data_IF_236854590008
#
_entry.id   IF_236854590008
#
_cell.length_a   1.000
_cell.length_b   1.000
_cell.length_c   1.000
_cell.angle_alpha   90.00
_cell.angle_beta   90.00
_cell.angle_gamma   90.00
#
_symmetry.space_group_name_H-M   'P 1'
#
loop_
_entity.id
_entity.type
_entity.pdbx_description
1 polymer ?
#
# COMPACT_ATOMS: atom_id res chain seq x y z
N UNK A 1 -11.61 -35.54 31.64
CA UNK A 1 -10.81 -34.43 31.56
C UNK A 1 -11.45 -33.42 30.88
N UNK A 2 -11.43 -31.89 31.72
CA UNK A 2 -12.10 -30.72 30.59
C UNK A 2 -10.89 -30.06 29.91
N UNK A 3 -11.18 -29.75 28.38
CA UNK A 3 -10.23 -29.30 27.51
C UNK A 3 -10.47 -27.52 27.87
N UNK A 4 -9.09 -26.60 28.53
CA UNK A 4 -9.23 -25.45 29.11
C UNK A 4 -9.14 -25.04 27.41
N UNK A 5 -10.04 -24.41 27.23
CA UNK A 5 -10.31 -23.09 25.95
C UNK A 5 -9.68 -21.98 26.82
N UNK A 6 -8.43 -21.61 26.22
CA UNK A 6 -7.18 -20.96 26.18
C UNK A 6 -7.64 -19.82 26.06
N UNK A 7 -8.10 -18.84 27.12
CA UNK A 7 -8.20 -17.17 26.63
C UNK A 7 -7.29 -16.55 25.75
N UNK A 8 -7.74 -15.97 25.16
CA UNK A 8 -7.07 -15.66 23.68
C UNK A 8 -5.80 -14.17 24.69
N UNK A 9 -5.33 -14.81 25.40
CA UNK A 9 -4.76 -13.52 26.05
C UNK A 9 -3.91 -12.50 24.97
N UNK A 10 -4.25 -11.08 25.36
CA UNK A 10 -3.86 -10.25 24.75
C UNK A 10 -2.39 -9.95 24.25
N UNK A 11 -1.69 -10.81 23.34
CA UNK A 11 -0.18 -10.35 23.00
C UNK A 11 0.39 -8.75 23.52
N UNK A 12 0.81 -8.96 24.86
CA UNK A 12 1.15 -8.24 25.51
C UNK A 12 2.82 -7.40 24.55
N UNK A 13 2.66 -6.85 24.13
CA UNK A 13 4.38 -6.42 23.44
C UNK A 13 4.99 -5.13 24.35
N UNK A 14 6.41 -5.38 25.26
CA UNK A 14 6.89 -3.99 25.28
C UNK A 14 7.50 -3.42 24.38
N UNK A 15 8.46 -2.20 25.15
CA UNK A 15 9.17 -1.62 24.52
C UNK A 15 10.15 -2.30 23.49
N UNK A 16 10.97 -3.33 24.36
CA UNK A 16 11.80 -3.69 24.32
C UNK A 16 11.97 -4.71 23.08
N UNK A 17 10.76 -5.68 22.69
CA UNK A 17 9.94 -6.63 21.73
C UNK A 17 9.17 -5.66 20.55
N UNK A 18 8.95 -4.71 21.08
CA UNK A 18 8.91 -3.73 19.51
C UNK A 18 9.83 -3.35 18.38
N UNK A 19 10.67 -2.65 19.31
CA UNK A 19 12.03 -2.02 19.06
C UNK A 19 12.73 -3.05 17.83
N UNK A 20 12.41 -4.58 18.44
CA UNK A 20 13.10 -5.76 18.39
C UNK A 20 12.88 -5.91 17.11
N UNK A 21 11.57 -5.90 16.82
CA UNK A 21 10.59 -6.21 15.72
C UNK A 21 10.92 -4.81 14.61
N UNK A 22 10.84 -4.06 15.04
CA UNK A 22 11.08 -2.93 13.94
C UNK A 22 12.56 -2.94 13.16
N UNK A 23 13.65 -3.37 14.21
CA UNK A 23 14.46 -3.84 13.20
C UNK A 23 14.69 -4.98 12.16
N UNK A 24 14.17 -6.19 12.61
CA UNK A 24 13.97 -7.21 11.64
C UNK A 24 12.94 -6.83 10.91
N UNK A 25 11.50 -5.97 10.53
CA UNK A 25 11.03 -5.42 9.41
C UNK A 25 11.77 -4.38 9.23
N UNK A 26 12.41 -3.80 8.89
CA UNK A 26 13.77 -3.12 8.38
C UNK A 26 14.61 -3.71 7.48
N UNK A 27 15.10 -4.84 7.92
CA UNK A 27 16.26 -5.31 7.25
C UNK A 27 15.23 -6.27 6.04
N UNK A 28 13.85 -7.49 6.74
CA UNK A 28 13.16 -7.68 5.77
C UNK A 28 12.13 -7.00 4.74
N UNK A 29 11.63 -5.71 4.33
CA UNK A 29 11.61 -4.86 4.24
C UNK A 29 11.64 -4.83 2.55
N UNK A 30 12.45 -5.36 1.91
CA UNK A 30 11.90 -5.86 0.82
C UNK A 30 12.31 -7.46 0.29
N UNK A 31 11.95 -8.23 0.90
CA UNK A 31 11.16 -9.49 1.32
C UNK A 31 10.05 -9.20 1.15
N UNK A 32 9.01 -8.80 1.73
CA UNK A 32 8.01 -8.16 2.38
C UNK A 32 7.22 -7.61 0.84
N UNK A 33 8.38 -7.30 0.21
CA UNK A 33 7.66 -6.37 -0.90
C UNK A 33 7.67 -6.70 -1.88
N UNK A 34 8.94 -7.86 -2.15
CA UNK A 34 9.03 -9.06 -3.30
C UNK A 34 8.15 -10.32 -3.36
N UNK A 35 7.96 -10.85 -2.22
CA UNK A 35 7.30 -11.87 -2.02
C UNK A 35 5.78 -11.75 -2.90
N UNK A 36 5.00 -12.79 -3.23
CA UNK A 36 3.52 -13.05 -3.38
C UNK A 36 3.14 -13.67 -2.09
N UNK A 37 3.92 -14.15 -1.02
CA UNK A 37 3.24 -14.73 0.19
C UNK A 37 4.08 -14.79 0.66
N UNK A 38 4.13 -13.92 2.02
CA UNK A 38 4.63 -13.28 3.10
C UNK A 38 4.86 -14.25 4.15
N UNK A 39 4.45 -15.39 4.13
CA UNK A 39 4.51 -16.42 5.37
C UNK A 39 5.66 -16.58 5.82
N UNK A 40 6.74 -16.85 4.64
CA UNK A 40 8.45 -17.61 5.34
C UNK A 40 8.78 -16.56 5.49
N UNK A 41 8.73 -15.56 4.98
CA UNK A 41 9.49 -13.74 5.61
C UNK A 41 9.32 -13.25 7.18
N UNK A 42 7.35 -13.77 7.26
CA UNK A 42 7.18 -13.61 8.86
C UNK A 42 7.69 -15.34 9.72
N UNK A 43 7.78 -16.20 8.93
CA UNK A 43 8.48 -17.04 9.36
C UNK A 43 9.96 -17.15 10.07
N UNK A 44 10.83 -16.79 9.22
CA UNK A 44 12.00 -15.69 9.71
C UNK A 44 12.07 -15.37 10.60
N UNK A 45 11.01 -14.07 10.54
CA UNK A 45 11.23 -12.69 11.45
C UNK A 45 11.32 -13.41 13.12
N UNK A 46 10.34 -14.59 12.84
CA UNK A 46 9.47 -14.85 14.37
C UNK A 46 10.88 -15.57 14.82
N UNK A 47 11.18 -16.44 13.99
CA UNK A 47 12.54 -17.62 14.70
C UNK A 47 13.47 -16.59 14.97
N UNK A 48 13.39 -15.50 14.51
CA UNK A 48 15.13 -14.45 14.69
C UNK A 48 14.43 -13.48 16.03
N UNK A 49 13.01 -13.49 16.37
CA UNK A 49 12.60 -12.55 17.56
C UNK A 49 12.52 -13.83 18.62
N UNK A 50 12.52 -15.24 18.37
CA UNK A 50 12.93 -16.28 19.70
C UNK A 50 13.76 -16.52 19.88
N UNK A 51 15.51 -16.19 18.95
CA UNK A 51 16.42 -16.15 18.99
C UNK A 51 16.71 -15.42 19.95
N UNK A 52 15.99 -13.92 20.23
CA UNK A 52 16.54 -13.24 20.85
C UNK A 52 15.36 -13.00 22.51
N UNK A 53 14.61 -14.32 22.42
CA UNK A 53 14.19 -14.77 23.76
C UNK A 53 12.52 -13.87 23.41
N UNK A 54 12.30 -13.70 22.86
CA UNK A 54 11.02 -13.34 22.42
C UNK A 54 9.86 -14.49 21.51
N UNK A 55 9.62 -14.90 22.38
CA UNK A 55 8.34 -15.81 21.98
C UNK A 55 6.85 -15.82 21.97
N UNK A 56 6.80 -15.47 20.14
CA UNK A 56 5.44 -14.76 19.50
C UNK A 56 5.21 -15.96 18.54
N UNK A 57 4.01 -15.35 17.73
CA UNK A 57 3.42 -16.15 17.03
C UNK A 57 3.56 -15.71 15.53
N UNK A 58 4.00 -16.08 14.45
CA UNK A 58 3.95 -15.67 12.90
C UNK A 58 2.77 -14.36 13.03
N UNK A 59 1.60 -15.23 13.38
CA UNK A 59 0.18 -14.32 13.30
C UNK A 59 0.27 -12.93 14.16
N UNK A 60 1.19 -13.02 15.40
CA UNK A 60 1.21 -12.05 15.88
C UNK A 60 1.75 -10.84 15.74
N UNK A 61 2.98 -11.32 14.88
CA UNK A 61 4.42 -10.82 14.57
C UNK A 61 4.25 -9.64 12.92
N UNK A 62 2.86 -11.12 12.08
CA UNK A 62 2.23 -9.76 10.82
C UNK A 62 1.26 -8.74 11.74
N UNK A 63 -0.07 -8.98 12.24
CA UNK A 63 -0.84 -8.57 12.92
C UNK A 63 -0.07 -6.83 13.65
N UNK A 64 1.27 -7.24 14.27
CA UNK A 64 1.58 -6.31 14.72
C UNK A 64 2.80 -5.04 13.80
N UNK A 65 3.42 -5.82 12.57
CA UNK A 65 3.75 -5.24 11.40
C UNK A 65 2.65 -4.30 10.90
N UNK A 66 1.05 -4.51 10.79
CA UNK A 66 0.53 -4.26 10.34
C UNK A 66 -0.28 -3.35 10.93
N UNK A 67 -0.15 -3.53 12.49
CA UNK A 67 -0.75 -2.66 13.38
C UNK A 67 0.55 -1.47 13.52
N UNK A 68 1.55 -1.36 12.90
CA UNK A 68 3.02 -0.30 13.47
C UNK A 68 2.27 0.24 11.91
N UNK A 69 2.64 -0.17 10.78
CA UNK A 69 2.50 0.53 9.13
C UNK A 69 1.05 1.30 9.10
N UNK A 70 -0.17 0.93 9.42
CA UNK A 70 -0.91 1.70 9.85
C UNK A 70 -1.54 2.44 10.71
N UNK A 71 -0.51 2.56 12.18
CA UNK A 71 -0.29 3.68 12.87
C UNK A 71 0.39 4.61 12.06
N UNK A 72 1.49 4.20 11.67
CA UNK A 72 2.24 5.45 10.89
C UNK A 72 1.83 6.00 9.93
N UNK A 73 1.00 5.34 8.82
CA UNK A 73 0.19 5.94 8.12
C UNK A 73 -0.73 6.81 8.66
N UNK A 74 -1.42 6.58 9.64
CA UNK A 74 -1.90 7.78 10.47
C UNK A 74 -1.96 8.93 11.02
N UNK A 75 -0.15 8.76 11.42
CA UNK A 75 0.53 9.80 11.95
C UNK A 75 1.27 10.70 10.59
N UNK A 76 1.40 10.10 9.28
CA UNK A 76 1.53 10.89 8.54
C UNK A 76 0.69 11.79 7.81
N UNK A 77 -0.69 11.06 7.82
CA UNK A 77 -1.53 11.80 7.50
C UNK A 77 -2.51 13.11 8.08
N UNK A 78 -2.07 13.01 9.31
CA UNK A 78 -2.03 14.21 10.53
C UNK A 78 -1.73 15.11 9.86
N UNK A 79 -2.22 16.79 9.33
CA UNK A 79 -1.56 17.21 8.68
C UNK A 79 -1.00 18.26 10.06
N UNK A 80 0.21 18.29 10.18
CA UNK A 80 0.85 19.13 11.33
C UNK A 80 1.19 20.31 10.71
N UNK A 81 0.35 21.03 11.21
CA UNK A 81 0.19 22.67 10.13
C UNK A 81 0.85 23.43 11.39
N UNK A 82 0.46 22.77 12.70
CA UNK A 82 1.86 23.54 13.88
C UNK A 82 2.84 22.74 13.96
N UNK A 83 3.92 22.76 14.80
CA UNK A 83 5.43 22.44 15.13
C UNK A 83 4.94 21.48 16.24
N UNK A 84 3.69 20.57 16.33
CA UNK A 84 3.38 19.18 17.58
C UNK A 84 4.25 18.02 17.08
N UNK A 85 5.69 18.21 17.20
CA UNK A 85 6.57 16.77 17.05
C UNK A 85 5.47 15.58 17.08
N UNK A 86 5.66 14.20 16.26
CA UNK A 86 4.94 13.64 16.44
C UNK A 86 5.78 12.62 17.90
N UNK A 87 4.15 12.80 18.58
CA UNK A 87 4.50 12.11 19.90
C UNK A 87 4.45 10.81 20.31
N UNK A 88 4.71 9.78 19.02
CA UNK A 88 4.52 8.51 18.83
C UNK A 88 5.89 8.13 18.82
N UNK A 89 6.76 7.35 19.89
CA UNK A 89 7.80 7.13 20.19
C UNK A 89 9.03 6.38 18.77
N UNK A 90 8.19 5.29 18.56
CA UNK A 90 8.48 4.42 17.28
C UNK A 90 8.00 4.96 15.65
N UNK A 91 7.78 6.39 15.60
CA UNK A 91 7.73 6.79 14.26
C UNK A 91 9.22 7.33 13.67
N UNK A 92 10.06 7.56 14.00
CA UNK A 92 11.55 8.23 13.54
C UNK A 92 11.72 6.70 13.04
N UNK A 93 11.69 5.22 13.67
CA UNK A 93 12.70 4.27 13.10
C UNK A 93 11.56 3.81 12.32
N UNK A 94 10.32 4.50 12.37
CA UNK A 94 9.56 3.56 11.04
C UNK A 94 9.83 4.43 9.90
N UNK A 95 9.82 5.86 10.10
CA UNK A 95 9.98 7.16 9.05
C UNK A 95 11.36 6.35 8.44
N UNK A 96 12.55 5.92 8.84
CA UNK A 96 13.41 5.77 8.29
C UNK A 96 13.33 4.94 6.92
N UNK A 97 12.83 4.23 7.17
CA UNK A 97 12.57 3.33 5.90
C UNK A 97 11.35 2.75 4.70
N UNK A 98 10.31 3.46 5.95
CA UNK A 98 8.91 3.79 5.18
C UNK A 98 8.92 5.14 4.64
N UNK A 99 9.48 6.55 5.23
CA UNK A 99 9.58 7.39 4.85
C UNK A 99 10.28 7.97 3.06
N UNK A 100 11.33 7.24 3.03
CA UNK A 100 12.21 6.92 1.93
C UNK A 100 11.17 6.38 0.59
N UNK A 101 10.65 5.90 0.37
CA UNK A 101 9.77 4.68 -0.30
C UNK A 101 9.02 5.86 -0.95
N UNK A 102 9.17 5.93 -2.53
CA UNK A 102 8.41 6.72 -3.52
C UNK A 102 6.52 6.52 -3.01
N UNK A 103 6.02 7.52 -2.88
CA UNK A 103 4.57 8.11 -2.61
C UNK A 103 3.52 6.84 -3.01
N UNK A 104 3.92 6.34 -4.38
CA UNK A 104 3.18 5.29 -4.54
C UNK A 104 2.76 4.01 -4.53
N UNK A 105 3.99 3.69 -3.68
CA UNK A 105 4.46 2.57 -2.89
C UNK A 105 3.68 1.82 -1.71
N UNK A 106 2.90 2.20 -1.69
CA UNK A 106 1.47 1.72 -0.23
C UNK A 106 1.52 0.27 0.02
N UNK A 107 2.12 -0.82 -0.90
CA UNK A 107 1.49 -1.63 -1.27
C UNK A 107 1.87 -2.78 -0.17
N UNK A 108 2.45 -2.56 0.87
CA UNK A 108 2.88 -3.26 1.94
C UNK A 108 1.91 -3.71 2.55
N UNK A 109 0.75 -3.11 2.39
CA UNK A 109 -0.08 -3.68 3.77
C UNK A 109 -1.67 -3.48 2.91
N UNK A 110 -1.59 -3.26 1.89
CA UNK A 110 -3.00 -3.54 0.87
C UNK A 110 -3.54 -4.35 0.75
N UNK A 111 -3.29 -5.66 1.61
CA UNK A 111 -3.79 -7.34 1.55
C UNK A 111 -4.83 -6.94 2.19
N UNK A 112 -6.44 -7.10 1.29
CA UNK A 112 -7.76 -7.26 2.70
C UNK A 112 -7.87 -8.00 3.44
N UNK A 113 -8.48 -6.95 4.44
CA UNK A 113 -8.84 -7.84 5.63
C UNK A 113 -10.26 -8.99 5.32
N UNK A 114 -9.41 -9.99 5.41
CA UNK A 114 -10.35 -11.23 5.54
C UNK A 114 -9.80 -11.66 6.98
N UNK A 115 -11.36 -11.70 7.87
CA UNK A 115 -11.16 -11.78 8.96
C UNK A 115 -11.37 -13.28 9.36
N UNK A 116 -10.44 -14.02 10.27
CA UNK A 116 -10.99 -15.10 11.01
C UNK A 116 -11.60 -16.22 10.38
N UNK A 117 -10.93 -17.22 9.65
CA UNK A 117 -11.17 -18.82 10.48
C UNK A 117 -10.36 -19.87 9.19
N UNK A 118 -9.26 -20.34 9.55
CA UNK A 118 -8.84 -21.54 9.13
C UNK A 118 -8.50 -21.45 7.29
N UNK A 119 -7.48 -20.27 7.04
CA UNK A 119 -7.27 -20.11 6.15
C UNK A 119 -6.43 -20.98 4.90
N UNK A 120 -6.80 -21.22 3.47
CA UNK A 120 -6.86 -22.24 2.67
C UNK A 120 -4.99 -21.97 2.80
N UNK A 121 -4.20 -20.73 3.07
CA UNK A 121 -3.24 -20.91 2.89
C UNK A 121 -1.95 -21.93 3.65
N UNK A 122 -2.63 -22.23 5.17
CA UNK A 122 -2.49 -23.62 6.34
C UNK A 122 -2.70 -24.89 5.22
N UNK A 123 -3.83 -25.07 4.50
CA UNK A 123 -3.88 -26.26 4.00
C UNK A 123 -3.05 -26.77 2.60
N UNK A 124 -2.84 -25.14 2.03
CA UNK A 124 -1.90 -25.32 1.19
C UNK A 124 -0.66 -26.21 1.82
N UNK A 125 -0.11 -24.92 2.55
CA UNK A 125 1.02 -25.62 3.08
C UNK A 125 1.57 -26.95 3.70
N UNK A 126 0.10 -27.52 4.66
CA UNK A 126 0.00 -29.22 4.80
C UNK A 126 0.16 -30.09 3.64
N UNK A 127 -0.13 -29.60 2.63
CA UNK A 127 -0.53 -31.02 1.53
C UNK A 127 1.00 -30.85 0.69
N UNK A 128 2.13 -29.44 0.65
CA UNK A 128 3.19 -29.27 0.09
C UNK A 128 4.31 -30.21 1.20
N UNK A 129 4.18 -30.47 2.16
CA UNK A 129 5.01 -31.12 3.09
C UNK A 129 4.93 -32.44 3.67
N UNK A 130 3.53 -33.49 2.65
CA UNK A 130 3.24 -34.62 2.81
C UNK A 130 4.30 -35.49 1.76
N UNK A 131 5.18 -35.50 2.00
CA UNK A 131 6.00 -36.14 0.96
C UNK A 131 7.01 -36.69 1.80
N UNK A 132 7.11 -37.81 2.99
CA UNK A 132 8.07 -38.48 3.48
C UNK A 132 7.33 -39.99 3.95
N UNK A 133 7.53 -41.09 2.92
CA UNK A 133 6.67 -42.45 3.90
C UNK A 133 5.29 -42.45 3.88
N UNK A 134 4.45 -43.27 3.24
CA UNK A 134 4.79 -45.02 2.59
C UNK A 134 4.02 -45.47 1.71
N UNK A 135 4.11 -46.68 1.53
CA UNK A 135 3.77 -47.77 0.00
C UNK A 135 2.21 -48.04 0.55
N UNK A 136 1.41 -48.16 -0.84
CA UNK A 136 0.79 -49.06 -1.36
C UNK A 136 0.07 -48.80 -3.12
N UNK A 137 0.06 -49.49 -4.08
CA UNK A 137 -0.62 -49.19 -5.18
C UNK A 137 -2.25 -49.86 -5.08
N UNK A 138 -2.67 -49.19 -6.07
CA UNK A 138 -3.59 -49.66 -7.30
C UNK A 138 -4.28 -48.26 -7.52
N UNK A 139 -4.77 -48.25 -9.00
CA UNK A 139 -4.78 -48.83 -10.34
C UNK A 139 -6.12 -48.43 -11.00
N UNK A 140 -6.06 -47.74 -11.84
CA UNK A 140 -7.10 -46.55 -12.59
C UNK A 140 -7.90 -47.76 -13.57
N UNK A 141 -9.53 -47.38 -13.43
CA UNK A 141 -10.14 -48.26 -14.84
C UNK A 141 -11.35 -47.00 -14.85
N UNK A 142 -11.65 -46.28 -16.04
CA UNK A 142 -12.49 -46.31 -16.93
C UNK A 142 -14.00 -45.76 -16.55
N UNK A 143 -14.69 -44.67 -16.81
CA UNK A 143 -15.13 -44.40 -18.54
C UNK A 143 -15.73 -45.15 -19.05
N UNK A 144 -17.16 -44.82 -19.20
CA UNK A 144 -18.32 -45.06 -19.80
C UNK A 144 -19.16 -43.91 -20.33
N UNK A 145 -19.27 -43.84 -21.32
CA UNK A 145 -19.67 -42.28 -22.51
C UNK A 145 -20.70 -43.39 -23.55
N UNK A 146 -21.76 -43.05 -23.60
CA UNK A 146 -22.50 -42.97 -25.17
C UNK A 146 -23.12 -41.21 -25.30
N UNK A 147 -22.79 -41.28 -26.94
CA UNK A 147 -22.52 -39.91 -27.96
C UNK A 147 -24.07 -39.41 -28.05
N UNK A 148 -24.07 -38.24 -28.56
CA UNK A 148 -24.75 -37.90 -29.12
C UNK A 148 -24.28 -36.47 -29.91
N UNK A 149 -23.83 -36.50 -30.69
CA UNK A 149 -24.02 -34.72 -32.07
C UNK A 149 -24.72 -35.35 -33.40
N UNK A 150 -25.39 -34.02 -33.72
CA UNK A 150 -24.40 -32.98 -34.19
C UNK A 150 -25.28 -31.78 -34.83
N UNK A 151 -23.63 -30.64 -34.65
CA UNK A 151 -23.71 -29.59 -35.11
C UNK A 151 -24.10 -29.34 -37.04
N UNK A 152 -24.99 -28.05 -37.12
CA UNK A 152 -23.56 -27.31 -37.79
C UNK A 152 -24.37 -25.76 -37.55
N UNK A 153 -23.24 -24.77 -37.61
CA UNK A 153 -22.70 -23.84 -38.15
C UNK A 153 -23.43 -22.37 -38.54
N UNK A 154 -23.22 -21.19 -38.67
CA UNK A 154 -23.40 -19.84 -39.40
C UNK A 154 -23.91 -18.90 -38.52
N UNK A 155 -24.30 -17.69 -38.25
CA UNK A 155 -22.78 -16.85 -38.19
C UNK A 155 -22.90 -15.10 -37.82
N UNK A 156 -22.18 -14.37 -37.07
CA UNK A 156 -22.59 -12.91 -37.42
C UNK A 156 -23.92 -12.36 -36.14
N UNK A 157 -24.18 -11.70 -35.88
CA UNK A 157 -23.47 -10.29 -36.09
C UNK A 157 -24.06 -9.48 -34.37
N UNK A 158 -22.82 -8.03 -34.35
CA UNK A 158 -23.89 -7.20 -33.43
C UNK A 158 -23.74 -5.67 -34.44
N UNK A 159 -24.53 -4.48 -33.99
CA UNK A 159 -24.97 -4.14 -32.81
C UNK A 159 -26.80 -4.15 -32.48
N UNK A 160 -27.27 -2.69 -32.80
CA UNK A 160 -26.75 -1.49 -32.81
C UNK A 160 -26.76 -0.52 -31.51
N UNK A 161 -26.08 0.98 -31.17
CA UNK A 161 -26.81 1.87 -30.59
C UNK A 161 -27.20 2.94 -31.44
N UNK A 162 -28.34 3.11 -30.86
CA UNK A 162 -29.25 4.75 -31.18
C UNK A 162 -30.18 4.46 -30.16
N UNK A 163 -30.83 5.64 -29.75
CA UNK A 163 -30.21 7.20 -29.27
C UNK A 163 -31.18 8.11 -29.60
N UNK A 164 -31.68 9.17 -29.05
CA UNK A 164 -32.25 10.05 -28.82
C UNK A 164 -32.85 11.03 -27.59
N UNK A 165 -32.18 11.85 -27.47
CA UNK A 165 -32.66 13.23 -27.14
C UNK A 165 -33.78 13.84 -26.03
N UNK A 166 -33.36 14.87 -25.42
CA UNK A 166 -34.14 15.78 -24.18
C UNK A 166 -35.17 16.66 -24.93
N UNK A 167 -36.48 16.59 -24.44
CA UNK A 167 -35.69 17.68 -23.33
C UNK A 167 -37.19 17.70 -21.89
N UNK A 168 -36.83 18.46 -21.01
CA UNK A 168 -37.78 19.47 -19.87
C UNK A 168 -38.61 18.71 -18.81
N UNK A 169 -38.70 19.59 -17.35
CA UNK A 169 -39.34 19.23 -16.69
C UNK A 169 -40.96 19.77 -15.53
N UNK A 170 -41.68 19.37 -15.44
CA UNK A 170 -42.16 19.45 -14.33
C UNK A 170 -42.98 18.08 -13.71
N UNK A 171 -43.67 17.95 -12.81
CA UNK A 171 -43.83 18.39 -11.27
C UNK A 171 -44.66 17.55 -10.38
N UNK A 172 -44.87 17.95 -8.81
CA UNK A 172 -45.36 17.30 -7.80
C UNK A 172 -44.91 16.25 -6.86
N UNK A 173 -44.95 16.62 -5.35
CA UNK A 173 -44.99 15.78 -4.28
C UNK A 173 -43.62 15.46 -4.05
N UNK A 174 -42.97 15.92 -2.99
CA UNK A 174 -43.37 15.27 -1.57
C UNK A 174 -43.40 14.00 -1.21
N UNK A 175 -42.58 13.51 -0.06
CA UNK A 175 -42.60 13.43 1.34
C UNK A 175 -40.98 13.14 1.97
N UNK A 176 -40.66 13.21 3.23
CA UNK A 176 -39.50 12.55 3.81
C UNK A 176 -38.63 13.53 4.06
N UNK A 177 -38.53 14.34 5.09
CA UNK A 177 -37.62 14.95 5.58
C UNK A 177 -35.87 14.11 6.49
N UNK A 178 -35.14 14.35 6.61
CA UNK A 178 -34.44 14.50 7.29
C UNK A 178 -32.91 15.65 6.73
N UNK A 179 -32.95 17.04 7.47
CA UNK A 179 -31.89 17.95 7.46
C UNK A 179 -31.04 17.89 8.70
N UNK A 180 -30.44 17.65 8.52
CA UNK A 180 -28.98 17.62 9.72
C UNK A 180 -28.49 19.11 9.22
N UNK A 181 -28.87 19.92 9.93
CA UNK A 181 -28.26 21.41 10.07
C UNK A 181 -26.99 21.64 10.34
N UNK A 182 -25.62 21.28 9.41
CA UNK A 182 -24.61 22.16 9.99
C UNK A 182 -24.57 23.49 9.75
N UNK A 183 -23.83 24.07 10.58
CA UNK A 183 -23.89 25.59 10.51
C UNK A 183 -23.16 25.90 8.98
N UNK A 184 -23.84 26.17 8.06
CA UNK A 184 -23.57 26.18 6.69
C UNK A 184 -22.53 27.37 6.34
N UNK A 185 -22.24 28.37 7.43
CA UNK A 185 -21.01 29.64 7.95
C UNK A 185 -19.61 28.81 8.62
N UNK A 186 -19.20 27.62 8.85
CA UNK A 186 -18.23 27.15 8.96
C UNK A 186 -17.55 26.45 7.63
N UNK A 187 -18.63 25.72 7.24
CA UNK A 187 -18.45 25.22 6.05
C UNK A 187 -17.82 25.61 4.48
N UNK A 188 -18.29 27.42 4.01
CA UNK A 188 -17.61 28.00 3.47
C UNK A 188 -15.96 28.27 3.98
N UNK A 189 -16.48 28.79 5.16
CA UNK A 189 -14.94 29.41 5.56
C UNK A 189 -13.60 28.32 5.45
N UNK A 190 -13.92 27.38 5.68
CA UNK A 190 -13.08 25.84 5.48
C UNK A 190 -12.91 25.74 4.07
N UNK A 191 -13.87 25.80 2.94
CA UNK A 191 -13.67 25.82 1.81
C UNK A 191 -13.13 26.66 1.02
N UNK A 192 -13.15 28.21 1.47
CA UNK A 192 -12.34 29.45 0.99
C UNK A 192 -10.81 28.67 1.19
N UNK A 193 -10.42 28.32 2.92
CA UNK A 193 -8.91 28.24 3.01
C UNK A 193 -8.90 26.75 2.20
N UNK A 194 -9.21 26.14 2.14
CA UNK A 194 -9.03 24.89 1.14
C UNK A 194 -8.33 25.23 -0.14
N UNK A 195 -8.99 26.01 -1.11
CA UNK A 195 -9.04 26.90 -1.87
C UNK A 195 -7.64 27.90 -1.85
N UNK A 196 -7.65 28.63 -1.37
CA UNK A 196 -6.43 28.72 -1.27
C UNK A 196 -5.00 28.16 -0.83
N UNK A 197 -5.32 27.60 0.08
CA UNK A 197 -4.11 26.22 0.04
C UNK A 197 -3.53 25.64 -0.93
N UNK A 198 -5.06 25.25 -1.07
CA UNK A 198 -4.41 24.57 -3.29
C UNK A 198 -4.16 25.50 -3.84
N UNK A 199 -3.89 27.04 -4.13
CA UNK A 199 -3.58 27.90 -5.47
C UNK A 199 -2.30 28.52 -4.63
N UNK A 200 -1.72 28.38 -3.18
CA UNK A 200 -0.03 28.47 -2.49
C UNK A 200 0.60 27.20 -3.24
N UNK A 201 -0.10 26.65 -2.76
CA UNK A 201 0.71 24.88 -3.13
C UNK A 201 1.11 24.67 -5.02
N UNK A 202 0.15 25.28 -5.92
CA UNK A 202 0.45 25.81 -6.95
C UNK A 202 1.27 26.72 -7.46
N UNK A 203 0.97 28.11 -7.02
CA UNK A 203 2.44 29.04 -7.15
C UNK A 203 3.44 28.54 -6.57
N UNK A 204 3.81 27.82 -5.28
CA UNK A 204 5.33 27.38 -5.12
C UNK A 204 5.87 25.96 -6.42
N UNK A 205 4.65 25.24 -6.61
CA UNK A 205 5.55 24.38 -7.58
C UNK A 205 5.72 25.23 -8.87
N UNK A 206 4.97 26.31 -9.02
CA UNK A 206 5.50 27.59 -10.16
C UNK A 206 6.79 27.83 -10.10
N UNK A 207 6.77 28.63 -9.16
CA UNK A 207 8.44 29.68 -8.38
C UNK A 207 9.50 28.39 -8.99
N UNK A 208 9.09 27.45 -8.13
CA UNK A 208 10.52 26.30 -7.95
C UNK A 208 11.07 25.45 -9.69
N UNK A 209 9.87 25.73 -10.27
CA UNK A 209 10.09 25.16 -11.27
C UNK A 209 10.99 26.35 -12.22
N UNK A 210 10.69 27.46 -12.00
CA UNK A 210 10.97 28.91 -12.85
C UNK A 210 12.12 28.85 -12.24
N UNK A 211 12.73 29.09 -11.06
CA UNK A 211 13.63 29.36 -10.12
C UNK A 211 14.47 27.74 -10.93
N UNK A 212 14.40 26.64 -11.15
CA UNK A 212 14.92 25.80 -11.57
C UNK A 212 15.40 25.79 -13.06
N UNK A 213 14.43 26.30 -13.97
CA UNK A 213 14.69 27.06 -14.85
C UNK A 213 16.27 27.59 -15.20
N UNK A 214 16.01 29.03 -14.28
CA UNK A 214 16.83 30.11 -14.32
C UNK A 214 18.04 29.57 -13.68
N UNK A 215 18.21 28.46 -12.89
CA UNK A 215 19.96 27.76 -12.28
C UNK A 215 20.05 27.29 -13.61
N UNK A 216 18.82 26.35 -15.10
CA UNK A 216 20.02 25.68 -15.63
C UNK A 216 20.44 26.81 -16.60
N UNK A 217 19.39 28.14 -16.93
CA UNK A 217 20.23 29.15 -18.09
C UNK A 217 21.31 29.62 -17.23
N UNK A 218 21.70 29.87 -15.93
CA UNK A 218 22.75 30.37 -15.11
C UNK A 218 24.09 29.25 -15.44
N UNK A 219 23.66 28.52 -15.35
CA UNK A 219 24.94 27.20 -15.72
C UNK A 219 25.15 27.26 -17.36
N UNK A 220 24.39 27.25 -17.95
CA UNK A 220 24.22 27.02 -19.70
C UNK A 220 25.33 28.64 -20.00
N UNK A 221 24.91 29.62 -19.20
CA UNK A 221 25.64 30.61 -19.50
C UNK A 221 27.24 30.65 -18.94
N UNK A 222 27.58 30.30 -17.98
CA UNK A 222 28.56 29.54 -17.31
C UNK A 222 29.62 28.94 -17.92
N UNK A 223 29.02 27.63 -18.82
CA UNK A 223 29.74 26.97 -19.54
C UNK A 223 30.21 27.46 -20.75
N UNK A 224 29.08 28.28 -21.65
CA UNK A 224 29.28 29.09 -22.88
C UNK A 224 30.75 30.28 -22.10
N UNK A 225 30.97 30.82 -21.16
CA UNK A 225 31.70 31.20 -20.78
C UNK A 225 33.26 30.66 -20.98
N UNK A 226 33.23 29.52 -20.43
CA UNK A 226 34.18 29.18 -20.26
C UNK A 226 34.89 28.47 -21.79
N UNK A 227 34.17 27.99 -22.16
CA UNK A 227 33.91 27.77 -23.62
C UNK A 227 34.69 28.58 -24.49
N UNK A 228 34.13 29.79 -24.59
CA UNK A 228 35.03 30.69 -24.90
C UNK A 228 35.78 31.24 -24.08
N UNK A 229 36.80 31.05 -23.31
CA UNK A 229 37.76 30.89 -22.36
C UNK A 229 38.87 30.15 -23.24
N UNK A 230 38.54 28.74 -22.82
CA UNK A 230 39.20 27.83 -23.85
C UNK A 230 39.78 28.48 -25.22
N UNK A 231 38.40 28.64 -25.80
CA UNK A 231 38.77 28.76 -27.34
C UNK A 231 39.86 29.96 -27.58
N UNK A 232 39.74 30.89 -26.59
CA UNK A 232 40.90 31.97 -26.95
C UNK A 232 42.23 31.68 -26.32
N UNK A 233 42.35 30.76 -25.11
CA UNK A 233 43.62 30.33 -24.88
C UNK A 233 44.27 29.28 -25.51
N UNK A 234 42.99 28.34 -26.45
CA UNK A 234 43.54 27.10 -27.75
C UNK A 234 44.56 28.53 -28.77
N UNK A 235 43.52 29.60 -28.98
CA UNK A 235 44.34 30.85 -30.03
C UNK A 235 45.38 31.51 -29.26
N UNK A 236 45.68 31.58 -28.44
CA UNK A 236 47.29 32.17 -28.23
C UNK A 236 48.29 30.83 -28.18
N UNK A 237 48.05 29.56 -28.31
CA UNK A 237 49.06 28.73 -28.27
C UNK A 237 49.20 28.32 -29.68
N UNK A 238 48.74 28.59 -30.38
CA UNK A 238 48.62 28.66 -32.11
C UNK A 238 49.54 29.47 -32.77
#
# INVERSE_FOLDING_TARGET
SAVARGEKERTQWTDHETFALIRLWEDHLGDLRRAKRNFKVYSSVTEKLCAQGIAKTVKEVKTKIENLGNRYRREIRKKTTGSGGNQWKYYWDIHRFLGSLPVNDSSLVEETTCSDNSSVEQIIYNMQHNIDEDVSASGPQEMDYPLQDPEPTTRYQLPPCSGTESPAPSTSSEDAQVRQNVPKRKQAAHRTLISQLIEEQRQLRCELREARKEEVELRKREIAVIEQAATTEKLLIE
#
